data_IF_380121827932
#
_entry.id   IF_380121827932
#
_cell.length_a   1.000
_cell.length_b   1.000
_cell.length_c   1.000
_cell.angle_alpha   90.00
_cell.angle_beta   90.00
_cell.angle_gamma   90.00
#
_symmetry.space_group_name_H-M   'P 1'
#
loop_
_entity.id
_entity.type
_entity.pdbx_description
1 polymer ?
#
# COMPACT_ATOMS: atom_id res chain seq x y z
N UNK A 1 3.76 16.66 21.36
CA UNK A 1 3.72 15.47 21.21
C UNK A 1 3.34 14.78 20.64
N UNK A 2 3.44 13.46 19.50
CA UNK A 2 2.79 13.01 18.60
C UNK A 2 1.65 12.14 19.29
N UNK A 3 0.48 11.85 18.56
CA UNK A 3 -0.80 11.43 19.56
C UNK A 3 -0.34 9.75 18.44
N UNK A 4 -0.04 9.05 19.51
CA UNK A 4 -0.22 7.86 19.02
C UNK A 4 -1.77 7.32 19.52
N UNK A 5 -2.29 5.88 18.56
CA UNK A 5 -3.06 4.96 19.11
C UNK A 5 -2.46 4.39 20.17
N UNK A 6 -3.71 3.44 21.17
CA UNK A 6 -3.79 2.79 22.10
C UNK A 6 -2.60 1.60 21.42
N UNK A 7 -3.17 1.24 19.96
CA UNK A 7 -2.38 -0.51 19.20
C UNK A 7 -0.88 -0.08 19.31
N UNK A 8 -0.72 1.20 18.43
CA UNK A 8 0.97 1.96 18.76
C UNK A 8 1.08 1.75 19.99
N UNK A 9 1.00 1.89 20.88
CA UNK A 9 1.35 1.79 22.42
C UNK A 9 1.68 0.69 22.76
N UNK A 10 0.92 -0.03 22.46
CA UNK A 10 0.81 -2.00 22.75
C UNK A 10 2.00 -2.76 21.91
N UNK A 11 2.07 -2.26 20.62
CA UNK A 11 2.54 -2.92 20.15
C UNK A 11 4.19 -2.21 20.19
N UNK A 12 4.57 -0.83 20.84
CA UNK A 12 5.52 -0.80 20.90
C UNK A 12 6.18 -1.36 22.39
N UNK A 13 5.22 -1.49 23.54
CA UNK A 13 5.85 -1.63 24.94
C UNK A 13 5.80 -3.49 24.88
N UNK A 14 4.15 -4.19 24.09
CA UNK A 14 4.91 -5.20 24.42
C UNK A 14 5.06 -5.94 22.78
N UNK A 15 5.96 -5.97 21.82
CA UNK A 15 6.18 -6.19 20.66
C UNK A 15 5.97 -7.65 20.07
N UNK A 16 5.49 -8.46 19.59
CA UNK A 16 5.26 -9.20 19.05
C UNK A 16 6.12 -10.16 18.33
N UNK A 17 6.64 -11.06 18.30
CA UNK A 17 7.47 -11.35 17.60
C UNK A 17 9.21 -11.08 17.05
N UNK A 18 9.31 -10.25 17.56
CA UNK A 18 10.52 -9.21 18.11
C UNK A 18 11.71 -10.37 18.09
N UNK A 19 12.81 -10.29 17.65
CA UNK A 19 14.15 -11.72 17.64
C UNK A 19 14.79 -12.12 16.52
N UNK A 20 15.56 -12.78 16.40
CA UNK A 20 16.58 -13.66 15.57
C UNK A 20 15.28 -14.66 14.90
N UNK A 21 15.36 -15.49 13.82
CA UNK A 21 15.10 -16.48 13.27
C UNK A 21 16.38 -17.47 13.06
N UNK A 22 16.65 -19.07 13.16
CA UNK A 22 16.81 -19.62 13.11
C UNK A 22 16.60 -20.24 11.28
N UNK A 23 17.30 -20.43 10.33
CA UNK A 23 17.22 -21.08 9.30
C UNK A 23 15.85 -20.31 8.18
N UNK A 24 15.83 -18.98 8.26
CA UNK A 24 14.83 -18.54 7.83
C UNK A 24 14.74 -18.72 6.45
N UNK A 25 13.84 -19.03 5.72
CA UNK A 25 13.18 -19.47 4.46
C UNK A 25 13.74 -17.96 3.76
N UNK A 26 13.86 -17.24 4.01
CA UNK A 26 13.57 -15.09 3.66
C UNK A 26 14.21 -14.13 4.75
N UNK A 27 14.65 -13.43 4.15
CA UNK A 27 15.08 -12.11 4.88
C UNK A 27 15.14 -11.06 4.03
N UNK A 28 14.91 -9.79 4.32
CA UNK A 28 14.83 -8.69 3.89
C UNK A 28 15.62 -7.50 5.25
N UNK A 29 16.11 -6.77 4.62
CA UNK A 29 16.89 -5.99 5.06
C UNK A 29 16.93 -4.58 4.59
N UNK A 30 15.97 -3.39 5.46
CA UNK A 30 15.99 -2.20 4.81
C UNK A 30 16.53 -0.87 6.14
N UNK A 31 16.75 0.07 5.48
CA UNK A 31 17.54 1.25 6.47
C UNK A 31 18.97 1.06 6.70
N UNK A 32 19.34 1.67 7.52
CA UNK A 32 20.72 1.72 8.12
C UNK A 32 20.83 2.33 9.44
N UNK A 33 21.66 1.80 10.30
CA UNK A 33 21.97 2.49 11.57
C UNK A 33 22.71 3.71 11.46
N UNK A 34 23.31 4.42 10.80
CA UNK A 34 23.69 5.92 10.25
C UNK A 34 22.15 6.56 9.91
N UNK A 35 21.35 5.97 8.96
CA UNK A 35 20.15 6.89 9.05
C UNK A 35 19.20 7.12 10.27
N UNK A 36 19.23 6.37 11.02
CA UNK A 36 18.44 6.14 12.44
C UNK A 36 17.39 5.03 12.56
N UNK A 37 17.01 4.48 11.01
CA UNK A 37 16.01 3.62 11.19
C UNK A 37 16.75 2.53 10.16
N UNK A 38 16.26 1.07 10.91
CA UNK A 38 16.79 -0.37 10.27
C UNK A 38 15.66 -0.99 10.70
N UNK A 39 15.43 -2.21 9.60
CA UNK A 39 14.49 -3.39 9.80
C UNK A 39 15.05 -4.21 9.32
N UNK A 40 15.00 -5.59 9.57
CA UNK A 40 15.60 -7.26 9.49
C UNK A 40 14.22 -8.12 10.10
N UNK A 41 13.32 -8.39 8.90
CA UNK A 41 12.38 -9.17 8.59
C UNK A 41 12.93 -10.76 7.87
N UNK A 42 12.51 -11.48 8.97
CA UNK A 42 12.78 -13.12 8.45
C UNK A 42 11.28 -13.68 8.33
N UNK A 43 11.14 -14.63 7.76
CA UNK A 43 9.84 -15.75 7.40
C UNK A 43 10.84 -16.88 6.71
N UNK A 44 9.36 -18.05 7.75
CA UNK A 44 9.93 -18.99 7.24
C UNK A 44 8.31 -19.67 6.23
N UNK A 45 9.02 -19.43 5.25
CA UNK A 45 8.37 -20.04 4.13
C UNK A 45 8.15 -21.60 3.72
N UNK A 46 6.86 -22.14 3.68
CA UNK A 46 6.73 -24.14 3.94
C UNK A 46 7.01 -24.02 2.06
N UNK A 47 6.14 -25.44 1.46
CA UNK A 47 6.69 -25.71 0.36
C UNK A 47 5.28 -25.55 -0.49
N UNK A 48 4.12 -25.30 -0.16
CA UNK A 48 2.84 -24.27 -0.45
C UNK A 48 3.45 -22.85 -0.57
N UNK A 49 4.13 -22.17 -0.29
CA UNK A 49 4.34 -20.30 -0.43
C UNK A 49 3.69 -19.74 0.89
N UNK A 50 3.32 -20.72 1.94
CA UNK A 50 2.54 -19.74 3.09
C UNK A 50 3.38 -19.71 3.90
N UNK A 51 3.49 -18.24 4.80
CA UNK A 51 3.96 -17.62 6.17
C UNK A 51 3.79 -18.57 7.27
N UNK A 52 4.45 -19.42 7.70
CA UNK A 52 4.41 -19.89 8.84
C UNK A 52 4.33 -19.29 10.03
N UNK A 53 5.90 -18.73 9.84
CA UNK A 53 6.34 -17.75 10.80
C UNK A 53 6.93 -16.59 10.64
N UNK A 54 7.03 -15.40 11.14
CA UNK A 54 7.69 -14.27 10.88
C UNK A 54 8.13 -13.56 12.16
N UNK A 55 9.19 -13.25 11.91
CA UNK A 55 10.37 -11.93 13.11
C UNK A 55 10.72 -11.13 12.90
N UNK A 56 11.18 -9.93 13.56
CA UNK A 56 11.77 -8.80 13.16
C UNK A 56 12.96 -8.94 13.86
N UNK A 57 14.09 -7.63 13.50
CA UNK A 57 14.57 -6.93 14.37
C UNK A 57 14.57 -5.53 14.11
N UNK A 58 14.78 -4.74 15.00
CA UNK A 58 14.49 -3.19 14.06
C UNK A 58 15.00 -2.35 15.26
N UNK A 59 15.76 -1.29 14.72
CA UNK A 59 16.00 -0.07 15.46
C UNK A 59 15.74 0.96 14.76
N UNK A 60 14.83 1.69 15.62
CA UNK A 60 14.10 3.09 15.25
C UNK A 60 13.34 3.31 16.06
N UNK A 61 12.27 4.38 15.79
CA UNK A 61 11.28 4.86 16.49
C UNK A 61 10.49 4.00 17.41
N UNK A 62 9.63 4.60 18.16
CA UNK A 62 8.28 3.51 18.53
C UNK A 62 7.24 3.56 16.95
N UNK A 63 7.34 4.18 16.42
CA UNK A 63 6.24 3.64 14.88
C UNK A 63 6.77 2.67 14.40
N UNK A 64 8.61 2.57 14.49
CA UNK A 64 9.05 1.71 13.56
C UNK A 64 9.03 0.32 14.06
N UNK A 65 9.20 0.20 15.82
CA UNK A 65 8.69 -0.78 16.57
C UNK A 65 7.59 -1.73 16.52
N UNK A 66 6.36 -0.81 16.85
CA UNK A 66 5.16 -0.94 15.92
C UNK A 66 4.74 -1.41 15.06
N UNK A 67 4.94 -0.97 13.63
CA UNK A 67 5.08 -1.40 12.21
C UNK A 67 5.64 -2.81 12.25
N UNK A 68 6.92 -3.14 12.40
CA UNK A 68 7.56 -3.68 12.31
C UNK A 68 6.72 -5.32 13.09
N UNK A 69 6.16 -4.87 14.05
CA UNK A 69 5.22 -5.71 15.03
C UNK A 69 4.17 -6.43 14.41
N UNK A 70 3.34 -5.62 14.06
CA UNK A 70 2.15 -5.80 13.23
C UNK A 70 2.33 -6.29 11.72
N UNK A 71 3.33 -5.84 10.88
CA UNK A 71 3.98 -6.76 9.96
C UNK A 71 3.71 -8.50 10.04
N UNK A 72 4.69 -8.43 11.40
CA UNK A 72 4.35 -9.73 11.79
C UNK A 72 3.80 -10.93 12.26
N UNK A 73 2.80 -9.96 12.57
CA UNK A 73 1.79 -10.86 12.95
C UNK A 73 0.35 -11.01 11.59
N UNK A 74 0.53 -9.99 10.89
CA UNK A 74 -0.46 -9.65 9.80
C UNK A 74 0.16 -10.56 9.02
N UNK A 75 1.25 -10.94 8.71
CA UNK A 75 1.86 -12.22 7.62
C UNK A 75 1.95 -13.47 7.94
N UNK A 76 1.79 -13.66 9.04
CA UNK A 76 1.55 -15.20 9.64
C UNK A 76 0.24 -15.82 9.30
N UNK A 77 0.33 -16.98 8.78
CA UNK A 77 -0.96 -17.85 7.65
C UNK A 77 -1.27 -17.30 6.21
N UNK A 78 -0.62 -16.18 5.89
CA UNK A 78 -0.89 -15.71 4.95
C UNK A 78 -0.12 -16.34 3.20
N UNK A 79 -0.68 -16.58 2.52
CA UNK A 79 0.52 -17.52 0.95
C UNK A 79 1.21 -15.86 0.48
N UNK A 80 2.45 -16.21 0.23
CA UNK A 80 3.17 -15.30 -0.29
C UNK A 80 2.68 -14.33 -1.70
N UNK A 81 1.37 -15.19 -2.41
CA UNK A 81 0.94 -13.64 -2.88
C UNK A 81 0.00 -12.89 -2.45
N UNK A 82 -0.36 -13.21 -1.41
CA UNK A 82 -0.88 -12.37 0.09
C UNK A 82 -0.54 -11.55 0.04
N UNK A 83 0.70 -11.77 0.75
CA UNK A 83 1.61 -11.14 1.56
C UNK A 83 2.41 -10.00 0.53
N UNK A 84 2.96 -10.20 -0.86
CA UNK A 84 2.77 -9.01 -1.73
C UNK A 84 1.83 -7.76 -2.29
N UNK A 85 0.66 -7.97 -1.71
CA UNK A 85 -0.23 -7.40 -1.33
C UNK A 85 -0.39 -6.25 -0.60
N UNK A 86 0.24 -6.92 0.43
CA UNK A 86 0.33 -5.97 1.48
C UNK A 86 0.72 -4.40 1.15
N UNK A 87 0.54 -3.61 1.23
CA UNK A 87 1.14 -1.91 1.55
C UNK A 87 1.15 -1.34 3.13
N UNK A 88 1.97 -0.16 3.32
CA UNK A 88 2.10 0.39 4.14
C UNK A 88 1.01 1.02 4.78
N UNK A 89 -0.03 1.11 3.98
CA UNK A 89 -1.91 2.01 4.49
C UNK A 89 -1.87 0.81 5.01
N UNK A 90 -2.15 -0.72 4.73
CA UNK A 90 -2.80 -1.55 5.35
C UNK A 90 -1.66 -1.89 7.00
N UNK A 91 -0.60 -1.66 6.96
CA UNK A 91 0.03 -1.76 8.07
C UNK A 91 -0.37 -0.86 9.15
N UNK A 92 -0.23 0.85 8.41
CA UNK A 92 -0.99 2.02 8.70
C UNK A 92 -2.31 1.18 9.87
N UNK A 93 -2.93 1.00 8.67
CA UNK A 93 -4.58 0.97 8.98
C UNK A 93 -4.94 -0.08 10.16
N UNK A 94 -3.89 -1.27 10.62
CA UNK A 94 -3.97 -2.18 11.36
C UNK A 94 -4.09 -1.38 12.79
N UNK A 95 -2.69 -0.25 13.17
CA UNK A 95 -2.59 0.47 13.86
C UNK A 95 -3.67 1.15 14.17
N UNK A 96 -4.58 1.43 13.56
CA UNK A 96 -5.55 2.67 13.89
C UNK A 96 -5.07 3.69 13.17
N UNK A 97 -3.92 3.67 12.70
CA UNK A 97 -3.67 5.28 11.92
C UNK A 97 -2.12 5.43 12.66
N UNK A 98 -1.36 6.06 11.91
CA UNK A 98 -0.05 6.89 12.36
C UNK A 98 -0.27 8.07 12.26
N UNK A 99 0.37 8.45 12.72
CA UNK A 99 0.66 10.65 12.91
C UNK A 99 1.41 10.48 10.98
N UNK A 100 1.07 11.75 10.28
CA UNK A 100 1.49 11.72 8.89
C UNK A 100 3.83 11.74 8.68
N UNK A 101 3.70 12.69 9.97
CA UNK A 101 5.12 12.15 10.08
C UNK A 101 6.02 11.51 10.23
N UNK A 102 5.32 9.48 10.76
CA UNK A 102 5.75 8.71 11.13
C UNK A 102 5.02 7.74 9.94
N UNK A 103 4.90 7.98 8.75
CA UNK A 103 4.15 7.17 7.95
C UNK A 103 5.54 6.40 7.22
N UNK A 104 6.42 7.38 6.96
CA UNK A 104 7.88 6.39 6.71
C UNK A 104 7.98 4.83 7.52
N UNK A 105 7.52 4.91 8.64
CA UNK A 105 7.56 3.49 9.61
C UNK A 105 6.70 2.44 8.53
N UNK A 106 5.61 2.74 8.18
CA UNK A 106 4.71 1.24 7.25
C UNK A 106 5.66 1.16 6.07
N UNK A 107 6.01 2.82 5.59
CA UNK A 107 6.83 1.78 4.50
C UNK A 107 8.07 1.64 4.21
N UNK A 108 8.63 1.82 5.73
CA UNK A 108 9.80 0.49 5.72
C UNK A 108 9.71 -0.95 6.17
N UNK A 109 7.81 -1.08 6.57
CA UNK A 109 7.36 -2.31 6.87
C UNK A 109 7.54 -3.06 5.51
N UNK A 110 6.63 -2.39 4.34
CA UNK A 110 6.59 -2.77 3.07
C UNK A 110 7.73 -3.29 2.51
N UNK A 111 8.75 -2.17 2.35
CA UNK A 111 9.93 -2.52 1.57
C UNK A 111 10.71 -3.84 2.18
N UNK A 112 10.74 -3.90 3.34
CA UNK A 112 11.51 -5.27 4.33
C UNK A 112 10.93 -6.82 3.75
N UNK A 113 9.38 -6.19 3.57
CA UNK A 113 8.62 -7.63 3.42
C UNK A 113 8.97 -7.76 1.92
N UNK A 114 9.11 -6.65 0.81
CA UNK A 114 9.34 -6.92 -0.60
C UNK A 114 10.75 -7.35 -0.68
N UNK A 115 11.37 -7.10 -0.01
CA UNK A 115 13.11 -7.43 0.15
C UNK A 115 13.47 -8.77 0.49
N UNK A 116 12.49 -9.19 1.49
CA UNK A 116 12.27 -10.81 1.94
C UNK A 116 11.99 -11.58 1.19
N UNK A 117 10.60 -11.56 -0.05
CA UNK A 117 10.05 -11.86 -1.07
C UNK A 117 10.68 -11.89 -2.14
N UNK A 118 11.65 -11.10 -2.75
CA UNK A 118 12.59 -11.34 -3.68
C UNK A 118 13.90 -11.74 -2.88
N UNK A 119 14.19 -11.69 -1.96
CA UNK A 119 15.06 -12.80 -0.89
C UNK A 119 14.65 -14.36 -1.53
N UNK A 120 13.65 -14.78 -1.28
CA UNK A 120 12.87 -16.06 -1.18
C UNK A 120 13.00 -16.64 -2.43
N UNK A 121 12.66 -15.90 -3.67
CA UNK A 121 12.68 -16.12 -4.79
C UNK A 121 14.08 -15.85 -5.73
N UNK A 122 15.26 -16.14 -5.26
CA UNK A 122 16.49 -15.79 -5.11
C UNK A 122 16.92 -14.73 -6.11
N UNK A 123 15.98 -13.67 -6.41
CA UNK A 123 16.30 -12.42 -6.86
C UNK A 123 17.24 -11.65 -5.95
N UNK A 124 17.97 -11.17 -6.80
CA UNK A 124 19.30 -10.12 -6.28
C UNK A 124 18.90 -9.34 -5.15
N UNK A 125 19.37 -9.25 -3.83
CA UNK A 125 18.86 -8.77 -2.62
C UNK A 125 18.89 -6.81 -3.26
N UNK A 126 17.80 -6.04 -2.97
CA UNK A 126 17.90 -4.70 -3.50
C UNK A 126 19.00 -4.16 -2.91
N UNK A 127 20.22 -3.79 -3.76
CA UNK A 127 21.12 -3.06 -3.70
C UNK A 127 20.97 -1.50 -3.91
N UNK A 128 21.16 -0.39 -3.08
CA UNK A 128 20.94 0.90 -2.99
C UNK A 128 21.69 1.13 -4.30
N UNK A 129 22.84 0.75 -5.20
CA UNK A 129 23.26 0.89 -6.56
C UNK A 129 22.23 0.69 -7.41
N UNK A 130 20.99 -0.31 -7.19
CA UNK A 130 20.67 -0.63 -8.32
C UNK A 130 18.90 -0.47 -8.10
N UNK A 131 19.08 0.56 -7.26
CA UNK A 131 17.74 1.01 -6.93
C UNK A 131 17.52 2.39 -7.61
N UNK A 132 18.46 3.22 -8.49
CA UNK A 132 18.04 4.38 -9.54
C UNK A 132 19.25 5.58 -8.86
N UNK A 133 18.68 6.74 -9.41
CA UNK A 133 20.12 7.72 -8.71
C UNK A 133 19.70 8.02 -7.55
N UNK A 134 20.50 8.28 -7.18
CA UNK A 134 20.18 8.85 -5.48
C UNK A 134 20.26 10.38 -4.90
N UNK A 135 19.10 10.88 -4.38
CA UNK A 135 18.05 11.95 -4.39
C UNK A 135 18.76 12.53 -3.03
N UNK A 136 18.50 12.07 -2.09
CA UNK A 136 18.63 12.43 -0.71
C UNK A 136 19.43 11.59 0.09
N UNK A 137 20.96 11.81 -0.01
CA UNK A 137 22.55 11.56 0.35
C UNK A 137 22.32 11.09 1.74
N UNK A 138 21.63 12.22 2.95
CA UNK A 138 21.55 12.03 3.92
C UNK A 138 20.65 10.55 4.92
N UNK A 139 19.89 9.80 3.76
CA UNK A 139 19.08 9.10 4.55
C UNK A 139 18.94 7.77 2.89
N UNK A 140 19.73 8.18 2.32
CA UNK A 140 19.80 7.08 1.02
C UNK A 140 18.45 6.85 0.17
N UNK A 141 17.77 8.05 0.29
CA UNK A 141 16.83 8.01 -0.53
C UNK A 141 16.56 7.96 -2.09
N UNK A 142 16.38 7.17 -3.19
CA UNK A 142 16.50 7.11 -4.62
C UNK A 142 15.22 7.96 -5.15
N UNK A 143 15.53 8.31 -6.03
CA UNK A 143 14.98 8.55 -6.92
C UNK A 143 13.14 7.75 -7.01
N UNK A 144 13.53 6.54 -7.43
CA UNK A 144 12.54 5.69 -7.44
C UNK A 144 11.93 5.26 -6.34
N UNK A 145 12.01 5.36 -5.38
CA UNK A 145 11.62 5.67 -4.22
C UNK A 145 10.56 6.57 -3.95
N UNK A 146 11.26 8.05 -4.22
CA UNK A 146 10.37 9.02 -4.22
C UNK A 146 9.23 9.15 -5.48
N UNK A 147 9.57 8.41 -5.92
CA UNK A 147 8.73 8.53 -7.60
C UNK A 147 7.45 7.32 -6.67
N UNK A 148 8.03 6.06 -6.23
CA UNK A 148 6.49 5.38 -6.16
C UNK A 148 6.11 5.59 -4.88
N UNK A 149 6.25 6.34 -3.73
CA UNK A 149 5.85 6.65 -2.86
C UNK A 149 5.06 7.57 -2.75
N UNK A 150 5.31 8.77 -3.79
CA UNK A 150 4.08 9.54 -4.96
C UNK A 150 2.96 8.97 -4.99
N UNK A 151 3.16 8.06 -6.17
CA UNK A 151 2.30 6.91 -6.69
C UNK A 151 1.20 6.57 -5.99
N UNK A 152 1.46 5.46 -5.35
CA UNK A 152 1.38 5.10 -3.95
C UNK A 152 0.03 5.79 -2.85
N UNK A 153 1.30 6.75 -2.66
CA UNK A 153 -0.01 7.53 -1.40
C UNK A 153 -0.52 8.65 -2.06
N UNK A 154 -0.45 9.33 -3.37
CA UNK A 154 -1.18 10.51 -3.68
C UNK A 154 -0.19 11.47 -3.04
N UNK A 155 0.97 11.87 -3.00
CA UNK A 155 1.82 12.64 -2.34
C UNK A 155 1.76 14.12 -3.15
N UNK A 156 0.83 15.28 -2.30
CA UNK A 156 1.19 16.49 -3.21
C UNK A 156 2.06 17.26 -2.98
N UNK A 157 2.89 17.25 -1.87
CA UNK A 157 3.46 18.18 -1.09
C UNK A 157 5.12 17.76 -1.09
N UNK A 158 6.07 18.52 -1.22
CA UNK A 158 7.53 18.10 -0.69
C UNK A 158 7.87 17.34 1.04
N UNK A 159 6.53 17.83 1.65
CA UNK A 159 6.15 17.53 3.07
C UNK A 159 5.72 16.24 2.84
N UNK A 160 5.28 15.88 2.66
CA UNK A 160 4.48 14.94 2.11
C UNK A 160 5.47 13.77 1.77
N UNK A 161 6.42 13.74 0.87
CA UNK A 161 7.58 13.16 0.53
C UNK A 161 8.50 12.65 1.49
N UNK A 162 8.55 13.70 2.06
CA UNK A 162 9.18 14.02 3.71
C UNK A 162 8.88 13.01 4.70
N UNK A 163 7.36 12.77 4.91
CA UNK A 163 6.75 12.32 5.93
C UNK A 163 6.73 10.66 5.64
N UNK A 164 7.09 10.20 4.11
CA UNK A 164 6.74 9.08 4.25
C UNK A 164 8.40 8.59 3.48
N UNK A 165 8.90 9.33 2.92
CA UNK A 165 10.42 8.60 2.58
C UNK A 165 11.84 9.02 3.56
N UNK A 166 11.11 9.84 4.70
CA UNK A 166 12.53 10.70 5.24
C UNK A 166 13.01 11.92 4.42
N UNK A 167 13.32 11.91 3.12
CA UNK A 167 14.10 12.44 2.08
C UNK A 167 13.50 13.76 2.33
N UNK A 168 14.67 14.86 2.67
CA UNK A 168 14.64 16.76 2.96
C UNK A 168 14.49 16.86 4.25
N UNK A 169 14.08 15.90 5.29
CA UNK A 169 14.18 15.95 6.91
C UNK A 169 15.44 16.07 7.50
N UNK A 170 16.63 16.20 6.41
CA UNK A 170 17.85 16.11 7.02
C UNK A 170 18.59 17.52 6.88
N UNK A 171 19.81 17.60 6.03
CA UNK A 171 19.81 19.36 5.81
C UNK A 171 19.27 19.91 4.73
N UNK A 172 18.25 19.09 3.73
CA UNK A 172 17.25 20.10 3.26
C UNK A 172 18.01 20.44 1.25
N UNK A 173 19.45 20.01 1.39
CA UNK A 173 19.93 19.99 0.18
C UNK A 173 19.04 19.62 -1.15
N UNK A 174 18.51 18.63 -0.68
CA UNK A 174 17.66 17.73 -2.11
C UNK A 174 16.31 18.26 -2.48
N UNK A 175 15.76 19.42 -1.62
CA UNK A 175 14.32 20.16 -1.57
C UNK A 175 14.14 20.79 -2.87
N UNK A 176 14.97 20.99 -3.48
CA UNK A 176 14.59 22.12 -5.23
C UNK A 176 14.27 20.93 -5.85
N UNK A 177 15.26 19.33 -6.13
CA UNK A 177 15.06 18.51 -6.59
C UNK A 177 13.80 17.55 -6.30
N UNK A 178 13.19 17.10 -4.73
CA UNK A 178 11.83 16.65 -4.70
C UNK A 178 10.84 17.30 -4.86
N UNK A 179 10.76 18.70 -5.40
CA UNK A 179 9.89 19.57 -6.25
C UNK A 179 9.92 19.06 -7.80
N UNK A 180 10.99 18.60 -7.94
CA UNK A 180 11.08 18.60 -9.38
C UNK A 180 10.30 17.04 -9.91
N UNK A 181 10.64 16.33 -8.75
CA UNK A 181 10.42 15.01 -8.90
C UNK A 181 8.73 14.88 -8.90
N UNK A 182 7.98 15.72 -7.67
CA UNK A 182 6.79 15.85 -7.61
C UNK A 182 6.32 16.22 -8.55
N UNK A 183 6.94 17.32 -9.23
CA UNK A 183 5.92 17.99 -10.40
C UNK A 183 5.83 16.96 -11.36
N UNK A 184 6.92 16.20 -11.96
CA UNK A 184 7.34 15.49 -12.70
C UNK A 184 6.33 14.03 -12.93
N UNK A 185 6.38 13.31 -11.53
CA UNK A 185 5.61 12.11 -11.55
C UNK A 185 4.24 12.89 -11.25
N UNK A 186 3.62 13.58 -10.43
CA UNK A 186 2.28 14.77 -10.74
C UNK A 186 1.56 14.41 -11.99
N UNK A 187 2.87 15.09 -12.89
CA UNK A 187 2.25 15.20 -14.48
C UNK A 187 1.82 14.24 -15.14
N UNK A 188 3.08 13.00 -14.96
CA UNK A 188 2.85 11.33 -15.86
C UNK A 188 1.34 11.04 -14.94
N UNK A 189 1.21 11.24 -13.88
CA UNK A 189 0.38 10.29 -13.24
C UNK A 189 -1.02 10.85 -13.94
N UNK A 190 -0.85 12.09 -13.93
CA UNK A 190 -1.94 12.98 -15.11
C UNK A 190 -2.42 12.52 -16.28
N UNK A 191 -1.55 12.25 -17.19
CA UNK A 191 -1.26 11.56 -18.50
C UNK A 191 -1.79 10.15 -18.69
N UNK A 192 -1.44 9.48 -17.30
CA UNK A 192 -1.87 8.32 -17.50
C UNK A 192 -2.87 7.91 -16.80
N UNK A 193 -3.60 8.83 -16.12
CA UNK A 193 -4.83 8.69 -15.63
C UNK A 193 -5.81 8.37 -17.13
N UNK A 194 -6.91 7.23 -16.68
CA UNK A 194 -7.74 6.57 -17.92
C UNK A 194 -8.21 8.18 -18.63
N UNK A 195 -8.25 8.46 -19.22
CA UNK A 195 -8.44 9.35 -20.34
C UNK A 195 -9.06 8.13 -20.92
N UNK A 196 -10.40 7.27 -20.38
CA UNK A 196 -11.41 6.34 -20.97
C UNK A 196 -11.84 7.18 -22.26
N UNK A 197 -11.32 6.62 -23.48
CA UNK A 197 -12.24 6.78 -24.68
C UNK A 197 -13.58 7.21 -24.02
N UNK A 198 -13.85 8.37 -23.93
CA UNK A 198 -15.38 8.97 -23.75
C UNK A 198 -16.21 7.92 -24.53
N UNK A 199 -17.11 7.08 -23.75
CA UNK A 199 -18.21 6.27 -24.72
C UNK A 199 -18.86 6.69 -25.03
N UNK A 200 -19.55 6.64 -26.10
CA UNK A 200 -20.63 7.33 -26.81
C UNK A 200 -21.82 6.95 -26.10
N UNK A 201 -22.80 7.84 -26.04
CA UNK A 201 -24.20 7.48 -25.39
C UNK A 201 -24.53 6.01 -25.65
N UNK A 202 -24.58 5.91 -26.51
CA UNK A 202 -24.67 4.45 -27.13
C UNK A 202 -24.02 3.63 -26.62
N UNK A 203 -22.60 3.36 -26.15
CA UNK A 203 -21.19 2.82 -25.56
C UNK A 203 -21.95 2.51 -24.32
N UNK A 204 -22.54 3.68 -23.59
CA UNK A 204 -22.73 3.74 -22.36
C UNK A 204 -24.17 2.78 -22.11
N UNK A 205 -25.21 2.88 -22.83
CA UNK A 205 -26.40 2.21 -22.86
C UNK A 205 -26.01 0.63 -23.00
N UNK A 206 -25.34 0.52 -23.73
CA UNK A 206 -24.88 -0.91 -23.80
C UNK A 206 -24.50 -1.80 -22.86
N UNK A 207 -23.00 -0.71 -22.74
CA UNK A 207 -22.64 -1.39 -21.62
C UNK A 207 -23.65 -1.38 -20.33
N UNK A 208 -24.33 -0.62 -19.84
CA UNK A 208 -25.33 -0.90 -18.74
C UNK A 208 -26.31 -1.53 -18.63
N UNK A 209 -27.04 -1.35 -20.02
CA UNK A 209 -27.55 -2.59 -19.99
C UNK A 209 -27.51 -4.06 -20.11
N UNK A 210 -26.32 -4.47 -20.38
CA UNK A 210 -25.48 -5.66 -20.51
C UNK A 210 -25.31 -5.95 -19.01
N UNK A 211 -25.00 -4.97 -17.91
CA UNK A 211 -24.77 -5.49 -16.52
C UNK A 211 -25.96 -5.69 -15.52
N UNK A 212 -26.93 -4.98 -16.28
CA UNK A 212 -28.47 -5.01 -16.06
C UNK A 212 -28.90 -6.52 -16.07
N UNK A 213 -28.48 -6.72 -17.40
CA UNK A 213 -29.63 -8.11 -18.08
C UNK A 213 -28.60 -9.38 -17.77
N UNK A 214 -27.27 -9.36 -17.18
CA UNK A 214 -25.73 -10.44 -16.91
C UNK A 214 -26.35 -10.37 -15.73
N UNK A 215 -26.06 -9.33 -15.08
CA UNK A 215 -25.67 -9.07 -13.05
C UNK A 215 -26.99 -9.28 -12.35
N UNK A 216 -27.61 -8.03 -12.73
CA UNK A 216 -28.62 -7.66 -11.84
C UNK A 216 -30.21 -8.37 -11.77
N UNK A 217 -30.35 -7.93 -12.91
CA UNK A 217 -32.05 -8.92 -13.80
C UNK A 217 -31.55 -10.37 -12.98
N UNK A 218 -30.75 -11.19 -13.28
CA UNK A 218 -31.18 -12.71 -12.31
C UNK A 218 -31.08 -12.58 -11.29
N UNK A 219 -30.67 -11.71 -10.47
CA UNK A 219 -31.26 -11.94 -8.96
C UNK A 219 -32.08 -11.19 -8.69
N UNK A 220 -33.11 -10.21 -9.22
CA UNK A 220 -34.38 -9.54 -8.80
C UNK A 220 -35.10 -10.64 -9.04
N UNK A 221 -34.79 -11.60 -10.26
CA UNK A 221 -35.83 -12.61 -11.02
C UNK A 221 -36.77 -13.85 -10.25
N UNK A 222 -35.13 -14.08 -9.12
CA UNK A 222 -35.27 -14.93 -8.17
C UNK A 222 -36.46 -14.53 -6.93
N UNK A 223 -36.24 -13.42 -6.96
CA UNK A 223 -37.03 -13.13 -5.87
C UNK A 223 -38.40 -12.53 -6.24
N UNK A 224 -38.89 -12.97 -7.53
CA UNK A 224 -40.07 -12.33 -8.43
C UNK A 224 -40.39 -11.23 -8.63
N UNK A 225 -38.98 -10.00 -8.94
CA UNK A 225 -38.62 -8.71 -9.05
C UNK A 225 -38.61 -8.76 -10.46
N UNK A 226 -38.27 -7.97 -11.60
CA UNK A 226 -37.84 -7.02 -12.57
C UNK A 226 -37.37 -5.68 -12.16
N UNK A 227 -36.44 -5.65 -13.31
CA UNK A 227 -36.02 -4.38 -13.32
C UNK A 227 -35.97 -3.43 -15.13
N UNK A 228 -36.07 -2.60 -15.29
CA UNK A 228 -36.09 -2.14 -17.00
C UNK A 228 -34.98 -1.00 -16.70
N UNK A 229 -34.23 -0.61 -17.68
CA UNK A 229 -33.88 1.09 -17.94
C UNK A 229 -34.27 1.87 -18.16
N UNK A 230 -34.83 2.87 -17.76
CA UNK A 230 -35.34 4.16 -18.32
C UNK A 230 -34.43 5.09 -19.31
N UNK A 231 -33.65 5.71 -18.71
CA UNK A 231 -32.68 6.88 -18.89
C UNK A 231 -31.16 6.56 -18.12
N UNK A 232 -30.22 7.51 -19.02
CA UNK A 232 -29.35 7.52 -18.60
C UNK A 232 -28.46 8.79 -18.82
N UNK A 233 -29.00 9.88 -17.66
CA UNK A 233 -28.17 11.40 -17.44
C UNK A 233 -26.62 11.68 -16.71
N UNK A 234 -25.72 11.30 -17.51
CA UNK A 234 -24.16 11.79 -17.36
C UNK A 234 -23.81 10.45 -16.30
N UNK A 235 -23.66 10.41 -15.44
CA UNK A 235 -23.43 9.06 -14.31
C UNK A 235 -24.95 8.70 -13.32
N UNK A 236 -26.41 9.41 -14.05
CA UNK A 236 -27.29 8.80 -13.01
C UNK A 236 -27.55 7.76 -14.40
N UNK A 237 -28.48 6.21 -13.37
CA UNK A 237 -28.51 5.81 -14.30
C UNK A 237 -30.36 5.67 -13.39
N UNK A 238 -31.29 6.38 -14.36
CA UNK A 238 -32.70 5.78 -14.33
C UNK A 238 -33.56 4.29 -14.48
N UNK A 239 -33.61 4.05 -13.44
CA UNK A 239 -34.32 2.53 -13.46
C UNK A 239 -35.94 2.52 -13.63
N UNK A 240 -36.59 1.37 -13.82
CA UNK A 240 -37.93 1.48 -12.95
C UNK A 240 -37.75 -0.37 -12.83
N UNK A 241 -38.55 -0.42 -11.66
CA UNK A 241 -38.51 -1.94 -10.91
C UNK A 241 -39.61 -2.05 -11.57
N UNK A 242 -40.10 -3.75 -11.65
CA UNK A 242 -41.08 -4.51 -11.91
C UNK A 242 -41.20 -5.16 -11.28
N UNK A 243 -42.33 -6.27 -11.40
CA UNK A 243 -42.88 -7.49 -9.96
C UNK A 243 -42.94 -6.93 -8.76
N UNK A 244 -42.48 -7.91 -7.92
CA UNK A 244 -42.47 -8.04 -6.68
C UNK A 244 -41.42 -6.85 -5.75
N UNK A 245 -40.50 -6.07 -6.84
CA UNK A 245 -39.60 -4.73 -6.67
C UNK A 245 -40.06 -3.83 -6.56
N UNK A 246 -41.39 -3.41 -7.02
CA UNK A 246 -42.55 -2.83 -6.91
C UNK A 246 -43.34 -2.06 -5.61
N UNK A 247 -43.27 -3.37 -4.65
CA UNK A 247 -43.54 -2.81 -3.31
C UNK A 247 -42.49 -3.18 -2.26
N UNK A 248 -41.34 -3.83 -2.42
CA UNK A 248 -40.30 -3.97 -1.82
C UNK A 248 -39.64 -2.84 -0.66
N UNK A 249 -39.86 -2.53 0.53
CA UNK A 249 -39.49 -1.29 1.32
C UNK A 249 -38.17 -0.62 0.94
#
# INVERSE_FOLDING_TARGET
MWEYTDKVMDHFLNPRNAGEMENPSAVGEVGSLACGDALRLFLKIDDKGVIQDARFQTFGCASAIASSSVLTEILKGKTVAEAEKLTNKDIAAYLGGLPKEKMHCSVMGEEALAAALKNWRGEAAPSPAAEGRLVCKCFGVTEETIRRAIRENDLKTVEDITNFTKAGGGCGECAPELESILADERARMASAAPGGRRMTNIQRMTQVTRIIDEEIRPALKKDGGDIELVDIEGVKVVVSLRGACVGCP
#
